data_IF_744567698454
#
_entry.id   IF_744567698454
#
_cell.length_a   1.000
_cell.length_b   1.000
_cell.length_c   1.000
_cell.angle_alpha   90.00
_cell.angle_beta   90.00
_cell.angle_gamma   90.00
#
_symmetry.space_group_name_H-M   'P 1'
#
loop_
_entity.id
_entity.type
_entity.pdbx_description
1 polymer ?
#
# COMPACT_ATOMS: atom_id res chain seq x y z
N UNK A 1 9.43 16.57 11.10
CA UNK A 1 9.24 15.41 10.90
C UNK A 1 8.11 14.86 10.04
N UNK A 2 8.19 14.51 8.49
CA UNK A 2 6.77 14.64 7.48
C UNK A 2 6.13 12.91 8.16
N UNK A 3 5.07 13.09 8.45
CA UNK A 3 4.09 11.73 8.51
C UNK A 3 3.33 11.61 7.79
N UNK A 4 3.24 10.78 7.05
CA UNK A 4 2.18 10.08 6.02
C UNK A 4 1.05 9.17 6.66
N UNK A 5 0.09 9.37 6.34
CA UNK A 5 -1.09 8.72 6.66
C UNK A 5 -2.10 8.18 5.67
N UNK A 6 -2.41 6.92 5.28
CA UNK A 6 -3.47 6.61 4.40
C UNK A 6 -4.51 6.32 5.35
N UNK A 7 -5.71 6.14 4.67
CA UNK A 7 -6.84 5.63 4.77
C UNK A 7 -6.98 4.99 4.25
N UNK A 8 -6.93 3.32 4.85
CA UNK A 8 -7.40 2.04 4.19
C UNK A 8 -8.40 1.20 4.95
N UNK A 9 -8.59 0.14 4.23
CA UNK A 9 -9.53 -1.12 4.69
C UNK A 9 -8.70 -2.22 4.87
N UNK A 10 -8.61 -2.86 5.83
CA UNK A 10 -7.98 -4.16 6.10
C UNK A 10 -8.48 -5.17 5.58
N UNK A 11 -7.44 -5.78 5.10
CA UNK A 11 -8.28 -7.15 4.05
C UNK A 11 -8.57 -8.42 5.34
N UNK A 12 -7.85 -8.57 6.14
CA UNK A 12 -8.59 -9.70 7.40
C UNK A 12 -9.56 -9.06 7.74
N UNK A 13 -10.07 -7.73 8.17
CA UNK A 13 -11.06 -7.74 9.35
C UNK A 13 -12.25 -6.63 8.62
N UNK A 14 -12.10 -6.40 7.11
CA UNK A 14 -12.94 -5.30 6.57
C UNK A 14 -13.34 -4.09 7.27
N UNK A 15 -12.38 -3.84 8.44
CA UNK A 15 -12.59 -2.70 8.78
C UNK A 15 -11.93 -1.44 8.22
N UNK A 16 -12.58 -0.28 8.23
CA UNK A 16 -11.89 1.06 8.07
C UNK A 16 -10.35 1.10 9.05
N UNK A 17 -9.55 1.48 8.86
CA UNK A 17 -8.04 1.14 9.99
C UNK A 17 -7.54 1.93 9.24
N UNK A 18 -7.39 3.23 9.38
CA UNK A 18 -5.97 4.21 9.17
C UNK A 18 -4.30 4.02 9.60
N UNK A 19 -3.75 4.03 8.34
CA UNK A 19 -2.24 3.90 8.53
C UNK A 19 -1.52 4.91 8.41
N UNK A 20 -0.66 4.95 9.67
CA UNK A 20 0.38 6.24 9.90
C UNK A 20 1.65 5.73 10.09
N UNK A 21 2.57 6.71 9.52
CA UNK A 21 4.15 6.18 9.36
C UNK A 21 4.58 7.51 9.00
N UNK A 22 5.74 7.55 9.69
CA UNK A 22 7.04 8.79 9.66
C UNK A 22 7.80 8.11 8.05
N UNK A 23 8.14 8.96 7.23
CA UNK A 23 8.96 9.41 6.18
C UNK A 23 10.44 8.69 6.39
N UNK A 24 10.89 9.32 7.72
CA UNK A 24 12.33 9.23 8.44
C UNK A 24 12.19 7.55 9.05
N UNK A 25 11.39 6.97 8.84
CA UNK A 25 11.00 5.36 9.03
C UNK A 25 11.65 4.68 8.21
N UNK A 26 10.94 5.13 7.01
CA UNK A 26 11.27 4.83 5.59
C UNK A 26 12.51 3.87 5.75
N UNK A 27 12.39 2.76 4.96
CA UNK A 27 13.50 1.77 4.50
C UNK A 27 13.49 1.68 3.42
N UNK A 28 12.53 1.27 2.71
CA UNK A 28 12.26 0.78 1.71
C UNK A 28 10.60 0.73 0.85
N UNK A 29 10.44 1.15 -0.40
CA UNK A 29 9.52 1.16 -1.39
C UNK A 29 9.34 0.13 -2.43
N UNK A 30 8.72 -1.15 -2.63
CA UNK A 30 8.74 -1.74 -3.63
C UNK A 30 7.18 -1.43 -4.32
N UNK A 31 7.53 -1.75 -5.55
CA UNK A 31 6.25 -2.14 -6.53
C UNK A 31 5.84 -0.73 -7.03
N UNK A 32 4.14 -0.64 -7.52
CA UNK A 32 3.97 0.52 -7.86
C UNK A 32 2.89 1.42 -7.37
N UNK A 33 1.93 2.49 -8.01
CA UNK A 33 0.90 3.36 -7.31
C UNK A 33 -0.16 2.21 -7.21
N UNK A 34 -0.53 1.37 -8.00
CA UNK A 34 -1.77 -0.10 -7.99
C UNK A 34 -1.56 -0.86 -6.65
N UNK A 35 -0.18 -1.25 -6.44
CA UNK A 35 0.36 -2.08 -5.40
C UNK A 35 1.67 -2.05 -5.21
N UNK A 36 1.61 -1.89 -4.07
CA UNK A 36 3.16 -1.31 -3.21
C UNK A 36 3.20 -1.60 -1.78
N UNK A 37 4.62 -2.04 -1.67
CA UNK A 37 4.95 -2.26 -0.20
C UNK A 37 5.60 -1.38 0.62
N UNK A 38 5.77 -1.07 2.31
CA UNK A 38 6.19 0.11 2.24
C UNK A 38 6.47 -0.75 3.26
N UNK A 39 8.17 -0.31 3.43
CA UNK A 39 9.01 -1.24 4.63
C UNK A 39 9.51 0.11 5.52
N UNK A 40 9.19 -0.14 6.82
CA UNK A 40 10.11 0.93 7.47
C UNK A 40 10.54 -0.15 8.49
N UNK A 41 11.35 0.88 9.82
CA UNK A 41 12.43 0.00 10.81
C UNK A 41 11.39 -0.94 11.91
N UNK A 42 10.40 -1.03 11.85
CA UNK A 42 10.02 -1.84 12.38
C UNK A 42 8.83 -2.65 12.11
N UNK A 43 8.18 -2.19 11.08
CA UNK A 43 7.20 -3.18 10.02
C UNK A 43 7.29 -2.95 8.46
N UNK A 44 6.67 -3.87 7.91
CA UNK A 44 6.36 -4.11 5.89
C UNK A 44 4.76 -3.85 5.81
N UNK A 45 4.42 -3.35 5.21
CA UNK A 45 2.60 -3.30 5.18
C UNK A 45 2.71 -3.37 3.48
N UNK A 46 1.93 -3.98 2.59
CA UNK A 46 1.35 -4.52 1.60
C UNK A 46 0.62 -3.81 1.37
N UNK A 47 -0.11 -2.56 0.86
CA UNK A 47 -1.25 -1.76 0.29
C UNK A 47 -1.19 -2.53 -1.30
N UNK A 48 -3.15 -2.47 -1.37
CA UNK A 48 -3.32 -2.48 -2.86
C UNK A 48 -4.72 -1.35 -2.96
N UNK A 49 -4.11 -0.28 -4.35
CA UNK A 49 -5.26 0.38 -4.41
C UNK A 49 -6.83 -0.54 -4.89
N UNK A 50 -7.68 0.24 -4.19
CA UNK A 50 -9.03 0.28 -4.48
C UNK A 50 -9.75 -0.32 -5.63
N UNK A 51 -9.03 0.37 -6.82
CA UNK A 51 -8.94 -0.04 -8.13
C UNK A 51 -8.79 -1.14 -8.61
N UNK A 52 -7.61 -1.32 -8.77
CA UNK A 52 -6.98 -2.78 -8.44
C UNK A 52 -7.15 -3.84 -7.51
N UNK A 53 -7.89 -3.80 -6.52
CA UNK A 53 -8.53 -4.38 -5.45
C UNK A 53 -10.27 -5.17 -6.53
N UNK A 54 -10.44 -3.89 -6.63
CA UNK A 54 -12.22 -4.79 -7.35
C UNK A 54 -11.62 -5.52 -8.66
N UNK A 55 -10.58 -4.62 -9.34
CA UNK A 55 -10.39 -5.40 -10.68
C UNK A 55 -9.73 -6.80 -10.35
N UNK A 56 -8.86 -7.08 -9.69
CA UNK A 56 -8.77 -8.51 -8.99
C UNK A 56 -9.89 -9.27 -8.52
N UNK A 57 -10.96 -8.74 -7.66
CA UNK A 57 -12.01 -9.71 -7.03
C UNK A 57 -12.64 -9.96 -8.21
N UNK A 58 -13.02 -8.69 -9.23
CA UNK A 58 -13.97 -9.49 -10.53
C UNK A 58 -13.66 -10.09 -11.52
N UNK A 59 -11.93 -10.33 -11.33
CA UNK A 59 -11.60 -10.77 -12.83
C UNK A 59 -11.19 -12.24 -12.02
N UNK A 60 -10.83 -12.29 -10.86
CA UNK A 60 -10.25 -14.00 -10.17
C UNK A 60 -10.96 -14.36 -9.59
N UNK A 61 -11.51 -15.81 -9.96
CA UNK A 61 -12.44 -16.48 -9.11
C UNK A 61 -12.18 -16.50 -7.82
N UNK A 62 -12.50 -16.63 -6.65
CA UNK A 62 -12.64 -16.48 -4.58
C UNK A 62 -11.32 -17.04 -4.86
N UNK A 63 -10.77 -18.71 -4.92
CA UNK A 63 -9.65 -18.52 -4.55
C UNK A 63 -8.39 -18.02 -4.97
N UNK A 64 -8.59 -18.11 -6.46
CA UNK A 64 -7.08 -17.25 -6.96
C UNK A 64 -7.33 -15.35 -6.56
N UNK A 65 -8.58 -15.09 -6.16
CA UNK A 65 -8.09 -13.90 -5.79
C UNK A 65 -7.63 -13.75 -4.53
N UNK A 66 -7.61 -14.79 -3.54
CA UNK A 66 -7.10 -14.85 -2.30
C UNK A 66 -5.69 -15.67 -2.06
N UNK A 67 -5.67 -16.35 -2.68
CA UNK A 67 -3.67 -16.54 -3.09
C UNK A 67 -3.01 -15.66 -4.02
N UNK A 68 -4.25 -14.24 -4.86
CA UNK A 68 -2.81 -13.39 -4.81
C UNK A 68 -2.85 -12.46 -3.91
N UNK A 69 -3.85 -12.01 -2.89
CA UNK A 69 -3.36 -11.51 -1.96
C UNK A 69 -2.41 -12.12 -1.13
N UNK A 70 -2.84 -13.05 -0.58
CA UNK A 70 -1.25 -13.54 0.16
C UNK A 70 -0.08 -13.85 -0.86
N UNK A 71 -0.10 -14.23 -1.72
CA UNK A 71 0.61 -14.73 -2.40
C UNK A 71 1.98 -12.87 -2.72
N UNK A 72 0.89 -11.68 -2.60
CA UNK A 72 1.56 -10.44 -2.78
C UNK A 72 1.50 -10.21 -1.57
N UNK A 73 1.56 -10.41 -0.34
CA UNK A 73 1.88 -10.20 1.08
C UNK A 73 0.76 -9.15 1.41
N UNK A 74 -0.39 -8.90 0.73
CA UNK A 74 -1.03 -7.24 0.58
C UNK A 74 -2.05 -7.12 2.12
N UNK A 75 -2.40 -6.31 2.79
CA UNK A 75 -2.68 -5.98 3.92
C UNK A 75 -3.41 -5.42 4.09
N UNK A 76 -3.68 -4.32 3.80
CA UNK A 76 -4.97 -3.54 3.10
C UNK A 76 -5.25 -2.96 1.82
N UNK A 77 -5.93 -2.37 1.81
CA UNK A 77 -6.76 -1.74 0.68
C UNK A 77 -6.70 -0.08 0.70
N UNK A 78 -6.21 0.58 -0.13
CA UNK A 78 -6.25 1.90 -0.20
C UNK A 78 -6.76 2.60 -1.14
N UNK A 79 -7.90 3.11 0.08
CA UNK A 79 -9.21 3.53 -0.69
C UNK A 79 -9.24 5.17 -1.46
N UNK A 80 -9.83 5.39 -2.37
CA UNK A 80 -9.79 6.21 -3.33
C UNK A 80 -10.02 7.65 -2.51
N UNK A 81 -9.45 8.01 -2.00
CA UNK A 81 -9.36 9.51 -1.94
C UNK A 81 -8.35 10.62 -2.45
N UNK A 82 -8.82 11.74 -2.32
CA UNK A 82 -7.36 12.60 -2.84
C UNK A 82 -6.68 12.66 -1.82
N UNK A 83 -6.77 12.65 -0.44
CA UNK A 83 -5.61 12.73 0.66
C UNK A 83 -5.00 11.38 0.08
N UNK A 84 -5.34 10.49 -0.02
CA UNK A 84 -4.58 9.14 0.02
C UNK A 84 -3.75 9.33 -1.63
N UNK A 85 -4.37 9.76 -2.54
CA UNK A 85 -3.24 10.31 -3.49
C UNK A 85 -2.28 11.43 -3.48
N UNK A 86 -2.67 12.52 -2.94
CA UNK A 86 -1.71 13.14 -2.50
C UNK A 86 -0.40 12.24 -1.80
N UNK A 87 -0.94 11.81 -0.66
CA UNK A 87 0.30 10.76 0.47
C UNK A 87 1.05 9.82 -0.76
N UNK A 88 0.43 9.22 -1.15
CA UNK A 88 1.15 7.97 -2.23
C UNK A 88 2.19 8.98 -2.98
N UNK A 89 1.71 10.23 -4.41
CA UNK A 89 2.30 11.12 -4.31
C UNK A 89 3.84 11.37 -3.88
N UNK A 90 3.51 11.90 -2.27
CA UNK A 90 4.42 12.38 -1.14
C UNK A 90 5.36 11.12 -1.19
N UNK A 91 4.63 10.32 -0.74
CA UNK A 91 5.64 8.79 -0.66
C UNK A 91 6.58 8.31 -1.93
N UNK A 92 5.74 8.63 -2.67
CA UNK A 92 7.27 7.88 -4.15
C UNK A 92 8.36 9.03 -4.13
N UNK A 93 7.45 10.18 -4.23
CA UNK A 93 8.65 11.50 -4.31
C UNK A 93 9.48 11.02 -3.57
N UNK A 94 9.58 10.94 -2.10
CA UNK A 94 10.52 11.47 -1.10
C UNK A 94 11.36 9.46 -1.45
N UNK A 95 10.70 8.37 -1.55
CA UNK A 95 11.70 7.09 -1.47
C UNK A 95 12.14 7.01 -2.75
N UNK A 96 11.72 7.98 -4.09
CA UNK A 96 12.67 8.01 -4.98
C UNK A 96 14.12 8.66 -4.55
N UNK A 97 13.98 10.35 -4.01
CA UNK A 97 14.77 11.03 -3.88
C UNK A 97 15.83 10.77 -2.86
N UNK A 98 15.40 9.74 -2.21
CA UNK A 98 16.05 9.17 -0.94
C UNK A 98 16.61 7.78 -1.30
N UNK A 99 16.43 6.98 -2.41
CA UNK A 99 17.32 5.89 -2.98
C UNK A 99 16.68 4.66 -2.65
N UNK A 100 15.39 4.94 -2.03
CA UNK A 100 14.62 3.90 -1.15
C UNK A 100 13.56 3.37 -1.76
N UNK A 101 13.57 3.82 -3.49
CA UNK A 101 12.55 2.95 -4.28
C UNK A 101 13.12 2.13 -4.88
N UNK A 102 12.51 0.53 -5.36
CA UNK A 102 12.92 -0.60 -6.08
C UNK A 102 11.90 -1.24 -6.75
N UNK A 103 11.82 -1.51 -7.75
CA UNK A 103 11.47 -1.67 -8.84
C UNK A 103 10.48 -3.36 -9.55
N UNK A 104 11.15 -3.97 -7.90
CA UNK A 104 10.66 -5.38 -8.31
C UNK A 104 9.47 -5.88 -7.22
#
# INVERSE_FOLDING_TARGET
>A
MITVTFDTQSLRTHRRQPLAFSLATLRRLSGDAQLFRISTTTSSTGLIAATAYHAAESTLGYRDFHYFLDEANLSAVLLTTPANQAAVERLFTYAKAHQLFSEH
#
